data_IF_142545235274
#
_entry.id   IF_142545235274
#
_cell.length_a   1.000
_cell.length_b   1.000
_cell.length_c   1.000
_cell.angle_alpha   90.00
_cell.angle_beta   90.00
_cell.angle_gamma   90.00
#
_symmetry.space_group_name_H-M   'P 1'
#
loop_
_entity.id
_entity.type
_entity.pdbx_description
1 polymer ?
#
# COMPACT_ATOMS: atom_id res chain seq x y z
N UNK A 1 16.77 20.59 4.53
CA UNK A 1 15.62 19.58 5.22
C UNK A 1 16.33 18.26 4.09
N UNK A 2 16.84 17.15 5.10
CA UNK A 2 17.05 15.92 4.71
C UNK A 2 15.90 14.68 4.55
N UNK A 3 15.76 15.01 2.95
CA UNK A 3 15.00 13.69 2.63
C UNK A 3 15.35 12.40 3.23
N UNK A 4 14.34 11.61 4.13
CA UNK A 4 14.36 10.86 4.84
C UNK A 4 13.88 9.72 3.93
N UNK A 5 14.43 8.85 4.04
CA UNK A 5 14.01 7.63 3.15
C UNK A 5 12.88 7.22 3.28
N UNK A 6 11.94 6.57 2.51
CA UNK A 6 11.36 6.32 2.52
C UNK A 6 10.66 5.26 3.35
N UNK A 7 11.73 4.39 3.47
CA UNK A 7 11.48 2.85 4.73
C UNK A 7 11.41 3.46 5.90
N UNK A 8 12.18 4.81 6.63
CA UNK A 8 12.20 5.17 7.60
C UNK A 8 10.67 6.21 8.26
N UNK A 9 9.91 6.11 7.00
CA UNK A 9 8.60 7.49 7.61
C UNK A 9 7.99 6.25 7.89
N UNK A 10 7.05 7.31 8.63
CA UNK A 10 6.01 6.59 9.91
C UNK A 10 5.35 5.73 8.77
N UNK A 11 4.43 4.37 9.13
CA UNK A 11 3.53 3.62 8.20
C UNK A 11 2.37 4.49 7.90
N UNK A 12 1.58 5.70 8.39
CA UNK A 12 0.62 6.43 7.74
C UNK A 12 1.11 7.43 6.90
N UNK A 13 2.37 8.03 6.66
CA UNK A 13 2.72 8.63 5.68
C UNK A 13 3.06 8.17 4.64
N UNK A 14 3.58 6.39 4.65
CA UNK A 14 4.13 5.69 3.76
C UNK A 14 2.81 4.97 2.97
N UNK A 15 1.85 5.34 3.42
CA UNK A 15 0.55 4.86 3.02
C UNK A 15 0.12 5.97 2.28
N UNK A 16 0.09 7.04 2.93
CA UNK A 16 -0.46 8.34 1.75
C UNK A 16 0.50 8.50 0.89
N UNK A 17 1.30 8.16 0.77
CA UNK A 17 2.45 8.51 -0.76
C UNK A 17 2.22 7.01 -1.54
N UNK A 18 1.83 5.69 -1.07
CA UNK A 18 1.65 4.66 -1.76
C UNK A 18 0.32 5.10 -2.58
N UNK A 19 -0.63 5.46 -1.71
CA UNK A 19 -1.97 5.46 -2.50
C UNK A 19 -2.18 7.05 -3.31
N UNK A 20 -0.92 7.32 -3.78
CA UNK A 20 -0.85 8.62 -4.95
C UNK A 20 0.23 7.83 -6.09
N UNK A 21 0.71 6.63 -6.21
CA UNK A 21 1.68 5.85 -6.86
C UNK A 21 0.29 5.60 -7.51
N UNK A 22 0.10 5.58 -8.74
CA UNK A 22 -0.59 4.56 -10.21
C UNK A 22 -0.52 3.52 -10.20
N UNK A 23 0.59 2.71 -9.85
CA UNK A 23 0.80 1.44 -9.97
C UNK A 23 0.17 0.45 -9.39
N UNK A 24 0.48 1.10 -7.88
CA UNK A 24 -0.59 0.95 -6.70
C UNK A 24 -2.02 1.13 -7.04
N UNK A 25 -2.14 2.29 -7.46
CA UNK A 25 -3.90 2.12 -7.67
C UNK A 25 -4.62 1.38 -8.49
N UNK A 26 -3.45 0.91 -9.53
CA UNK A 26 -3.96 -0.70 -10.70
C UNK A 26 -3.76 -1.26 -10.22
N UNK A 27 -2.67 -1.66 -8.91
CA UNK A 27 -2.95 -3.22 -8.41
C UNK A 27 -4.07 -3.46 -7.31
N UNK A 28 -4.86 -2.12 -7.02
CA UNK A 28 -5.89 -2.10 -5.98
C UNK A 28 -6.73 -2.16 -6.51
N UNK A 29 -7.25 -1.52 -7.66
CA UNK A 29 -8.06 -2.04 -8.69
C UNK A 29 -8.35 -3.08 -8.76
N UNK A 30 -7.04 -3.76 -9.69
CA UNK A 30 -7.30 -5.52 -9.98
C UNK A 30 -7.82 -6.31 -8.71
N UNK A 31 -7.12 -5.67 -7.65
CA UNK A 31 -7.22 -6.95 -6.20
C UNK A 31 -8.81 -6.95 -6.15
N UNK A 32 -9.52 -4.99 -6.14
CA UNK A 32 -11.19 -4.70 -5.89
C UNK A 32 -11.64 -5.58 -6.60
N UNK A 33 -11.16 -6.23 -7.66
CA UNK A 33 -12.18 -6.84 -8.61
C UNK A 33 -12.47 -5.85 -10.12
N UNK A 34 -11.85 -4.68 -10.12
CA UNK A 34 -11.38 -4.00 -11.39
C UNK A 34 -10.24 -3.57 -12.41
N UNK A 35 -10.23 -4.62 -12.61
CA UNK A 35 -8.90 -5.09 -13.57
C UNK A 35 -9.05 -4.33 -15.22
N UNK A 36 -8.09 -3.47 -14.98
CA UNK A 36 -7.35 -2.81 -16.19
C UNK A 36 -8.05 -1.50 -15.72
N UNK A 37 -8.43 -0.66 -14.97
CA UNK A 37 -8.61 0.20 -14.32
C UNK A 37 -7.18 0.41 -13.67
N UNK A 38 -7.56 1.76 -12.65
CA UNK A 38 -6.76 2.29 -11.52
C UNK A 38 -7.78 3.23 -10.60
N UNK A 39 -7.70 2.98 -9.39
CA UNK A 39 -8.11 3.44 -8.37
C UNK A 39 -7.92 4.92 -8.37
N UNK A 40 -8.65 5.92 -7.92
CA UNK A 40 -8.16 6.90 -7.45
C UNK A 40 -7.89 7.13 -6.06
N UNK A 41 -6.81 8.20 -5.76
CA UNK A 41 -6.10 8.12 -4.40
C UNK A 41 -6.74 7.69 -3.06
N UNK A 42 -8.14 8.40 -2.96
CA UNK A 42 -9.36 8.27 -1.94
C UNK A 42 -9.32 6.66 -1.95
N UNK A 43 -10.35 6.01 -2.78
CA UNK A 43 -10.08 4.01 -3.08
C UNK A 43 -9.14 3.76 -2.61
N UNK A 44 -7.41 3.94 -2.76
CA UNK A 44 -6.69 3.34 -2.67
C UNK A 44 -6.57 3.52 -1.21
N UNK A 45 -6.48 4.51 -0.90
CA UNK A 45 -7.01 4.61 0.65
C UNK A 45 -7.95 4.21 1.50
N UNK A 46 -8.87 3.99 0.98
CA UNK A 46 -9.60 3.13 1.46
C UNK A 46 -9.46 1.36 1.39
N UNK A 47 -9.37 0.70 0.03
CA UNK A 47 -8.42 -0.23 0.11
C UNK A 47 -7.14 -0.16 1.41
N UNK A 48 -6.52 0.21 1.46
CA UNK A 48 -5.65 0.17 2.72
C UNK A 48 -6.40 -0.19 3.84
N UNK A 49 -7.03 1.06 4.59
CA UNK A 49 -8.06 0.57 5.67
C UNK A 49 -8.60 -0.30 5.56
N UNK A 50 -9.15 -1.17 4.67
CA UNK A 50 -9.91 -2.27 4.66
C UNK A 50 -9.04 -3.35 4.97
N UNK A 51 -8.01 -3.66 4.11
CA UNK A 51 -6.39 -4.71 4.19
C UNK A 51 -5.84 -4.45 5.64
N UNK A 52 -5.82 -3.47 6.20
CA UNK A 52 -5.22 -3.20 7.57
C UNK A 52 -5.82 -3.35 8.51
N UNK A 53 -7.57 -3.46 8.77
CA UNK A 53 -8.77 -3.29 9.74
C UNK A 53 -8.45 -2.20 10.31
N UNK A 54 -8.48 -0.94 9.78
CA UNK A 54 -8.26 0.20 10.57
C UNK A 54 -9.22 1.71 9.79
N UNK A 55 -10.04 2.16 10.55
CA UNK A 55 -10.70 3.02 10.43
C UNK A 55 -10.27 3.93 9.65
N UNK A 56 -8.78 4.44 10.04
CA UNK A 56 -7.96 5.60 9.40
C UNK A 56 -6.73 5.29 9.73
N UNK A 57 -5.78 5.84 8.61
CA UNK A 57 -4.30 5.69 7.92
C UNK A 57 -3.05 5.95 9.11
N UNK A 58 -4.14 7.01 10.43
CA UNK A 58 -3.44 7.28 11.06
C UNK A 58 -2.76 6.52 12.02
N UNK A 59 -3.60 5.09 12.09
CA UNK A 59 -3.88 4.13 13.04
C UNK A 59 -2.65 3.28 12.78
N UNK A 60 -1.94 3.48 11.89
CA UNK A 60 -1.06 2.35 11.18
C UNK A 60 0.15 2.77 12.19
N UNK A 61 0.40 3.75 12.68
CA UNK A 61 1.67 4.39 13.31
C UNK A 61 1.35 3.93 14.56
N UNK A 62 0.42 3.23 15.32
CA UNK A 62 0.02 3.35 17.00
C UNK A 62 -0.70 1.65 16.78
N UNK A 63 -0.73 1.28 15.84
CA UNK A 63 -1.47 -0.79 15.85
C UNK A 63 -0.74 -0.75 15.10
N UNK A 64 0.17 -1.63 16.27
CA UNK A 64 1.52 -2.91 15.46
C UNK A 64 0.75 -3.93 14.31
N UNK A 65 -0.34 -4.78 15.00
CA UNK A 65 -1.19 -5.58 13.69
C UNK A 65 -1.36 -5.02 12.49
N UNK A 66 -1.96 -3.96 12.58
CA UNK A 66 -2.63 -2.85 11.21
C UNK A 66 -1.17 -2.25 10.57
N UNK A 67 0.34 -2.10 11.17
CA UNK A 67 1.26 -2.18 10.36
C UNK A 67 1.79 -3.37 9.81
N UNK A 68 1.57 -4.35 10.61
CA UNK A 68 2.10 -5.27 9.94
C UNK A 68 1.66 -5.94 8.68
N UNK A 69 0.38 -6.00 8.89
CA UNK A 69 -1.13 -6.07 7.57
C UNK A 69 -0.15 -5.26 6.59
N UNK A 70 -0.32 -4.01 6.68
CA UNK A 70 0.59 -2.74 5.57
C UNK A 70 1.78 -2.95 5.02
N UNK A 71 2.73 -3.53 6.24
CA UNK A 71 3.81 -4.37 5.29
C UNK A 71 3.82 -5.51 4.67
N UNK A 72 3.07 -6.32 4.96
CA UNK A 72 2.86 -7.46 4.34
C UNK A 72 2.02 -7.19 2.77
N UNK A 73 0.99 -6.33 2.92
CA UNK A 73 0.59 -5.46 1.67
C UNK A 73 1.45 -4.87 0.47
N UNK A 74 2.64 -4.16 1.50
CA UNK A 74 3.35 -3.35 0.36
C UNK A 74 4.26 -4.74 -0.12
N UNK A 75 4.75 -5.70 0.41
CA UNK A 75 5.54 -6.91 0.10
C UNK A 75 5.06 -7.35 -1.50
N UNK A 76 3.55 -8.12 -1.16
CA UNK A 76 2.63 -8.30 -2.29
C UNK A 76 2.54 -7.18 -3.41
N UNK A 77 2.80 -5.71 -3.50
CA UNK A 77 2.33 -4.89 -4.09
C UNK A 77 4.16 -5.03 -4.93
N UNK A 78 5.35 -4.78 -3.98
CA UNK A 78 6.12 -5.18 -4.86
C UNK A 78 6.89 -6.37 -5.68
N UNK A 79 6.08 -7.86 -5.25
CA UNK A 79 5.94 -9.07 -5.83
C UNK A 79 5.34 -8.67 -7.33
N UNK A 80 3.94 -8.15 -7.00
CA UNK A 80 3.27 -7.90 -8.38
C UNK A 80 3.59 -6.79 -9.28
N UNK A 81 4.24 -5.59 -9.15
CA UNK A 81 5.25 -4.59 -9.97
C UNK A 81 7.03 -5.48 -10.24
N UNK A 82 6.93 -6.75 -10.04
CA UNK A 82 8.07 -7.34 -10.21
C UNK A 82 9.11 -7.44 -9.93
N UNK A 83 9.27 -6.52 -8.90
CA UNK A 83 10.45 -5.77 -8.11
C UNK A 83 11.22 -7.17 -7.19
N UNK A 84 9.98 -7.98 -7.04
CA UNK A 84 10.61 -9.50 -6.45
C UNK A 84 10.61 -10.84 -7.57
N UNK A 85 11.52 -11.15 -8.14
CA UNK A 85 11.47 -11.90 -9.41
C UNK A 85 10.74 -13.41 -9.02
N UNK A 86 10.02 -13.72 -9.42
CA UNK A 86 9.44 -14.72 -9.30
C UNK A 86 10.25 -15.76 -9.34
N UNK A 87 10.67 -16.48 -8.79
CA UNK A 87 11.83 -17.60 -9.06
C UNK A 87 10.93 -18.62 -9.41
N UNK A 88 9.83 -18.75 -10.50
CA UNK A 88 10.22 -19.70 -11.87
C UNK A 88 9.44 -19.47 -12.89
N UNK A 89 9.88 -19.14 -13.84
CA UNK A 89 9.57 -20.11 -15.36
C UNK A 89 10.09 -21.26 -15.79
#
# INVERSE_FOLDING_TARGET
>A
MTRQPFAEMPPAQQAGILCNDPRFQEFAAQRSGFPGKSLMSSAAAEYVRLICGVNSRGLLNSNKAAADRFAALRTEFDAWTGKIASPYR
#
